data_IF_187418174155
#
_entry.id   IF_187418174155
#
_cell.length_a   1.000
_cell.length_b   1.000
_cell.length_c   1.000
_cell.angle_alpha   90.00
_cell.angle_beta   90.00
_cell.angle_gamma   90.00
#
_symmetry.space_group_name_H-M   'P 1'
#
loop_
_entity.id
_entity.type
_entity.pdbx_description
1 polymer ?
#
# COMPACT_ATOMS: atom_id res chain seq x y z
N UNK A 1 -3.46 -27.17 29.03
CA UNK A 1 -2.58 -27.06 28.30
C UNK A 1 -2.09 -27.28 26.95
N UNK A 2 -2.07 -26.35 26.23
CA UNK A 2 -2.05 -26.22 24.64
C UNK A 2 -2.75 -27.32 23.99
N UNK A 3 -3.72 -26.44 23.22
CA UNK A 3 -4.35 -26.99 21.91
C UNK A 3 -3.72 -25.94 20.68
N UNK A 4 -2.91 -27.45 20.28
CA UNK A 4 -1.75 -26.99 18.94
C UNK A 4 -2.80 -26.39 17.86
N UNK A 5 -2.77 -24.71 17.85
CA UNK A 5 -3.75 -24.44 16.63
C UNK A 5 -3.16 -25.07 15.06
N UNK A 6 -3.78 -25.35 14.60
CA UNK A 6 -3.61 -26.96 13.42
C UNK A 6 -3.55 -25.47 12.56
N UNK A 7 -2.25 -25.08 11.88
CA UNK A 7 -1.91 -24.38 10.66
C UNK A 7 -2.35 -25.51 9.61
N UNK A 8 -3.28 -24.96 9.04
CA UNK A 8 -3.35 -25.92 7.41
C UNK A 8 -1.93 -25.48 6.78
N UNK A 9 -1.16 -26.06 6.45
CA UNK A 9 -0.40 -26.22 5.74
C UNK A 9 -0.21 -26.15 4.08
N UNK A 10 -1.56 -25.35 3.92
CA UNK A 10 -1.62 -25.36 2.14
C UNK A 10 -1.29 -23.37 2.26
N UNK A 11 -0.70 -23.13 1.49
CA UNK A 11 -0.92 -21.49 0.29
C UNK A 11 -1.95 -21.28 0.60
N UNK A 12 -2.33 -20.23 0.94
CA UNK A 12 -3.47 -19.82 0.73
C UNK A 12 -4.30 -19.64 -0.75
N UNK A 13 -5.70 -20.13 -1.23
CA UNK A 13 -5.62 -20.18 -2.75
C UNK A 13 -5.93 -18.51 -3.27
N UNK A 14 -5.14 -18.81 -4.55
CA UNK A 14 -5.22 -17.27 -5.01
C UNK A 14 -6.88 -16.45 -4.72
N UNK A 15 -6.63 -15.30 -4.33
CA UNK A 15 -7.49 -14.45 -4.08
C UNK A 15 -8.34 -13.96 -5.57
N UNK A 16 -9.69 -15.08 -5.72
CA UNK A 16 -10.28 -14.82 -6.90
C UNK A 16 -10.76 -13.15 -7.51
N UNK A 17 -10.00 -12.87 -8.28
CA UNK A 17 -10.53 -11.92 -9.22
C UNK A 17 -10.80 -10.53 -8.88
N UNK A 18 -10.32 -9.44 -7.74
CA UNK A 18 -10.26 -8.60 -7.92
C UNK A 18 -8.31 -8.10 -8.02
N UNK A 19 -7.72 -7.75 -8.45
CA UNK A 19 -6.44 -6.52 -8.70
C UNK A 19 -7.52 -6.26 -7.90
N UNK A 20 -7.19 -5.21 -6.60
CA UNK A 20 -7.50 -4.28 -5.70
C UNK A 20 -6.64 -3.31 -6.76
N UNK A 21 -7.43 -2.59 -7.33
CA UNK A 21 -6.74 -1.25 -7.99
C UNK A 21 -7.08 -0.41 -6.93
N UNK A 22 -5.98 0.50 -6.49
CA UNK A 22 -5.90 1.62 -6.11
C UNK A 22 -6.56 2.60 -6.83
N UNK A 23 -8.01 3.27 -6.14
CA UNK A 23 -7.90 4.43 -6.93
C UNK A 23 -7.50 5.48 -6.63
N UNK A 24 -7.65 6.54 -7.45
CA UNK A 24 -6.78 7.85 -7.41
C UNK A 24 -7.78 8.61 -5.62
N UNK A 25 -8.45 8.27 -5.55
CA UNK A 25 -9.18 8.65 -3.82
C UNK A 25 -8.43 7.60 -2.76
N UNK A 26 -8.00 6.59 -2.99
CA UNK A 26 -7.34 5.97 -2.16
C UNK A 26 -5.77 6.37 -2.16
N UNK A 27 -5.51 6.71 -3.10
CA UNK A 27 -3.94 7.47 -3.67
C UNK A 27 -3.82 9.19 -2.67
N UNK A 28 -5.15 9.69 -2.85
CA UNK A 28 -5.21 11.32 -2.32
C UNK A 28 -5.42 11.18 -0.77
N UNK A 29 -6.48 10.26 -0.35
CA UNK A 29 -6.08 9.78 1.57
C UNK A 29 -4.93 9.50 1.54
N UNK A 30 -3.77 8.57 1.41
CA UNK A 30 -3.17 7.92 1.94
C UNK A 30 -1.60 9.36 2.13
N UNK A 31 -1.39 10.42 0.69
CA UNK A 31 -0.84 11.31 0.66
C UNK A 31 -1.48 12.52 1.69
N UNK A 32 -2.49 12.04 2.15
CA UNK A 32 -2.83 13.22 3.39
C UNK A 32 -3.03 12.25 4.69
N UNK A 33 -2.55 11.32 4.21
CA UNK A 33 -2.30 10.56 5.73
C UNK A 33 -0.53 10.59 5.96
N UNK A 34 0.48 10.57 5.30
CA UNK A 34 1.58 11.01 5.18
C UNK A 34 1.73 12.16 5.28
N UNK A 35 1.30 13.76 4.45
CA UNK A 35 1.45 14.98 4.98
C UNK A 35 0.97 15.08 6.66
N UNK A 36 -0.08 14.10 7.10
CA UNK A 36 -0.28 14.44 8.67
C UNK A 36 0.67 13.58 9.21
N UNK A 37 1.65 12.43 9.10
CA UNK A 37 2.59 11.66 9.77
C UNK A 37 4.11 12.08 10.20
N UNK A 38 4.18 13.24 8.38
CA UNK A 38 5.76 13.80 8.71
C UNK A 38 6.07 14.27 9.60
N UNK A 39 7.51 14.63 9.78
CA UNK A 39 7.63 15.88 11.06
C UNK A 39 8.24 17.02 10.23
N UNK A 40 8.58 16.95 9.08
CA UNK A 40 8.54 18.15 8.51
C UNK A 40 7.96 18.02 6.70
N UNK A 41 8.65 18.85 5.38
CA UNK A 41 8.17 19.31 4.35
C UNK A 41 9.23 18.13 3.77
N UNK A 42 10.65 17.98 3.96
CA UNK A 42 11.51 17.05 3.84
C UNK A 42 11.19 15.52 4.02
N UNK A 43 10.92 15.49 5.19
CA UNK A 43 10.61 13.88 5.61
C UNK A 43 9.15 13.55 4.86
N UNK A 44 8.33 14.30 4.54
CA UNK A 44 6.67 14.15 3.83
C UNK A 44 7.84 13.85 2.42
N UNK A 45 8.00 14.54 1.98
CA UNK A 45 8.82 14.20 0.23
C UNK A 45 9.33 12.70 0.52
N UNK A 46 10.29 12.47 1.14
CA UNK A 46 10.98 10.96 1.50
C UNK A 46 10.31 10.17 1.05
N UNK A 47 9.04 10.47 2.37
CA UNK A 47 7.85 8.92 2.43
C UNK A 47 7.29 8.59 1.34
N UNK A 48 6.58 9.78 0.46
CA UNK A 48 6.12 9.99 -0.40
C UNK A 48 6.63 9.61 -1.82
N UNK A 49 7.91 9.81 -2.12
CA UNK A 49 8.82 8.81 -3.28
C UNK A 49 9.14 7.48 -2.83
N UNK A 50 9.20 7.15 -1.16
CA UNK A 50 9.18 5.46 -0.83
C UNK A 50 7.97 4.85 -0.64
N UNK A 51 6.80 5.72 -0.84
CA UNK A 51 5.66 4.84 -1.53
C UNK A 51 5.27 4.89 -2.92
N UNK A 52 5.84 5.54 -3.58
CA UNK A 52 5.61 5.46 -5.25
C UNK A 52 3.98 7.03 -4.98
N UNK A 53 3.48 7.59 -4.35
CA UNK A 53 2.66 8.40 -4.05
C UNK A 53 3.10 9.99 -4.48
N UNK A 54 4.11 10.14 -4.99
CA UNK A 54 4.99 11.58 -5.58
C UNK A 54 4.13 11.58 -6.67
N UNK A 55 3.35 12.22 -7.69
CA UNK A 55 2.95 12.40 -9.05
C UNK A 55 3.82 12.91 -9.89
N UNK A 56 3.84 11.14 -10.29
CA UNK A 56 4.82 11.01 -11.88
C UNK A 56 4.13 11.42 -13.00
N UNK A 57 4.83 11.35 -13.89
CA UNK A 57 4.06 12.43 -15.01
C UNK A 57 3.51 11.47 -15.97
N UNK A 58 3.11 10.11 -15.38
CA UNK A 58 2.82 8.75 -16.26
C UNK A 58 1.60 8.33 -15.04
N UNK A 59 1.10 8.69 -13.75
CA UNK A 59 0.18 7.88 -13.27
C UNK A 59 0.01 6.74 -13.60
N UNK A 60 1.25 5.92 -13.47
CA UNK A 60 1.53 4.29 -13.21
C UNK A 60 1.35 4.18 -11.84
N UNK A 61 0.27 3.74 -11.13
CA UNK A 61 0.33 3.02 -9.97
C UNK A 61 1.91 2.19 -9.64
N UNK A 62 2.58 2.00 -8.95
CA UNK A 62 3.73 1.23 -8.85
C UNK A 62 3.86 -0.34 -8.83
N UNK A 63 2.47 -0.98 -9.38
CA UNK A 63 2.45 -2.68 -9.47
C UNK A 63 1.71 -3.13 -10.68
N UNK A 64 2.08 -2.47 -11.61
CA UNK A 64 1.35 -4.00 -12.84
C UNK A 64 2.56 -5.57 -13.00
N UNK A 65 1.37 -6.42 -12.38
CA UNK A 65 1.97 -7.24 -12.85
C UNK A 65 0.34 -8.51 -12.50
#
# INVERSE_FOLDING_TARGET
MGSAGQYPGGVPAPRSGESARVSDEQVRRARLAVARSAVDAGDCRELLEMLGLVDGEDGVPPVRR
#
